data_IF_650001183794
#
_entry.id   IF_650001183794
#
_cell.length_a   1.000
_cell.length_b   1.000
_cell.length_c   1.000
_cell.angle_alpha   90.00
_cell.angle_beta   90.00
_cell.angle_gamma   90.00
#
_symmetry.space_group_name_H-M   'P 1'
#
loop_
_entity.id
_entity.type
_entity.pdbx_description
1 polymer ?
#
# COMPACT_ATOMS: atom_id res chain seq x y z
N UNK A 1 3.50 -73.75 25.37
CA UNK A 1 2.54 -73.59 24.15
C UNK A 1 3.64 -72.92 23.34
N UNK A 2 4.28 -73.32 22.32
CA UNK A 2 4.18 -73.68 20.99
C UNK A 2 4.12 -72.66 20.28
N UNK A 3 4.51 -71.78 18.98
CA UNK A 3 5.68 -73.07 18.20
C UNK A 3 6.34 -71.85 17.78
N UNK A 4 8.22 -72.07 16.80
CA UNK A 4 8.63 -72.10 15.84
C UNK A 4 8.57 -71.32 14.45
N UNK A 5 8.89 -71.13 13.92
CA UNK A 5 10.83 -71.88 13.33
C UNK A 5 11.34 -70.74 12.88
N UNK A 6 12.66 -70.32 12.98
CA UNK A 6 13.85 -70.90 12.15
C UNK A 6 13.38 -70.40 10.11
N UNK A 7 14.53 -70.43 9.63
CA UNK A 7 16.20 -70.01 9.87
C UNK A 7 16.56 -69.25 8.68
N UNK A 8 18.06 -69.02 8.43
CA UNK A 8 18.61 -68.56 7.67
C UNK A 8 18.64 -68.97 6.21
N UNK A 9 19.95 -69.07 5.17
CA UNK A 9 21.24 -67.93 4.99
C UNK A 9 21.41 -68.52 3.79
N UNK A 10 22.71 -67.46 3.76
CA UNK A 10 23.43 -67.74 2.71
C UNK A 10 23.00 -67.45 0.98
N UNK A 11 24.03 -65.79 0.28
CA UNK A 11 25.16 -65.71 -0.25
C UNK A 11 25.56 -66.85 -1.50
N UNK A 12 25.47 -66.21 -2.39
CA UNK A 12 26.67 -66.42 -3.51
C UNK A 12 26.58 -65.38 -5.03
N UNK A 13 27.38 -65.03 -5.07
CA UNK A 13 28.23 -64.57 -6.07
C UNK A 13 27.63 -64.47 -7.57
N UNK A 14 27.68 -63.30 -8.34
CA UNK A 14 27.82 -63.02 -9.70
C UNK A 14 28.88 -64.01 -10.37
N UNK A 15 28.15 -63.85 -11.90
CA UNK A 15 29.14 -63.39 -12.90
C UNK A 15 28.26 -62.34 -13.81
N UNK A 16 29.39 -61.98 -14.82
CA UNK A 16 29.53 -60.60 -15.07
C UNK A 16 29.08 -61.49 -16.80
N UNK A 17 28.84 -59.82 -17.53
CA UNK A 17 28.82 -59.46 -19.06
C UNK A 17 27.96 -60.12 -20.59
N UNK A 18 27.15 -59.02 -20.57
CA UNK A 18 26.73 -58.65 -22.18
C UNK A 18 26.22 -57.52 -22.14
N UNK A 19 27.10 -56.18 -22.44
CA UNK A 19 27.55 -55.97 -24.03
C UNK A 19 25.86 -56.05 -25.01
N UNK A 20 24.76 -54.93 -25.14
CA UNK A 20 23.94 -54.80 -25.94
C UNK A 20 23.10 -53.74 -25.41
N UNK A 21 23.44 -52.88 -26.38
CA UNK A 21 23.53 -52.11 -27.28
C UNK A 21 23.76 -50.65 -27.21
N UNK A 22 24.48 -49.81 -27.32
CA UNK A 22 24.65 -48.26 -27.43
C UNK A 22 23.77 -48.14 -28.88
N UNK A 23 22.73 -47.96 -28.39
CA UNK A 23 21.56 -47.07 -29.36
C UNK A 23 22.26 -45.71 -29.72
N UNK A 24 22.65 -45.46 -30.65
CA UNK A 24 23.16 -44.21 -31.22
C UNK A 24 21.91 -43.50 -31.77
N UNK A 25 21.25 -42.82 -30.88
CA UNK A 25 20.12 -42.37 -31.08
C UNK A 25 19.99 -40.88 -30.90
N UNK A 26 20.31 -39.44 -31.56
CA UNK A 26 19.95 -38.68 -31.45
C UNK A 26 20.63 -37.56 -30.06
N UNK A 27 21.59 -36.60 -30.83
CA UNK A 27 22.14 -35.38 -30.02
C UNK A 27 21.04 -34.61 -29.76
N UNK A 28 19.90 -34.72 -30.37
CA UNK A 28 18.88 -33.65 -29.76
C UNK A 28 17.95 -33.51 -28.82
N UNK A 29 18.39 -34.58 -27.74
CA UNK A 29 17.53 -34.60 -25.83
C UNK A 29 17.76 -33.45 -25.26
N UNK A 30 19.40 -32.94 -25.22
CA UNK A 30 19.76 -31.60 -24.84
C UNK A 30 19.26 -30.40 -25.01
N UNK A 31 18.85 -30.35 -26.79
CA UNK A 31 18.36 -28.70 -26.52
C UNK A 31 17.27 -28.66 -26.23
N UNK A 32 16.40 -29.75 -26.53
CA UNK A 32 15.18 -29.44 -26.28
C UNK A 32 14.62 -29.29 -24.89
N UNK A 33 15.47 -30.33 -24.05
CA UNK A 33 15.18 -29.96 -22.23
C UNK A 33 15.76 -28.80 -21.70
N UNK A 34 16.52 -28.36 -22.53
CA UNK A 34 17.28 -26.80 -22.21
C UNK A 34 15.89 -25.91 -22.68
N UNK A 35 15.56 -26.02 -23.64
CA UNK A 35 14.68 -25.28 -24.24
C UNK A 35 13.46 -24.84 -23.46
N UNK A 36 12.56 -26.10 -23.22
CA UNK A 36 12.12 -26.27 -22.11
C UNK A 36 12.31 -26.15 -20.28
N UNK A 37 13.30 -26.13 -20.12
CA UNK A 37 13.79 -26.15 -18.85
C UNK A 37 13.97 -23.95 -18.91
N UNK A 38 14.28 -23.60 -19.96
CA UNK A 38 14.53 -21.94 -19.71
C UNK A 38 12.87 -21.34 -20.00
N UNK A 39 11.90 -22.23 -20.60
CA UNK A 39 10.62 -21.62 -20.85
C UNK A 39 10.06 -21.82 -19.76
N UNK A 40 10.48 -22.88 -18.75
CA UNK A 40 9.54 -23.10 -17.27
C UNK A 40 10.33 -21.99 -16.21
N UNK A 41 11.67 -21.72 -16.67
CA UNK A 41 12.19 -21.38 -15.65
C UNK A 41 11.65 -19.37 -16.25
N UNK A 42 11.29 -18.93 -17.35
CA UNK A 42 10.93 -17.55 -17.57
C UNK A 42 9.63 -17.42 -16.95
N UNK A 43 8.33 -18.26 -17.35
CA UNK A 43 7.64 -18.48 -16.28
C UNK A 43 7.43 -18.65 -14.50
N UNK A 44 8.15 -18.78 -14.09
CA UNK A 44 8.61 -18.97 -12.54
C UNK A 44 8.72 -17.24 -12.32
N UNK A 45 9.95 -16.99 -13.20
CA UNK A 45 10.40 -15.80 -13.02
C UNK A 45 9.29 -14.81 -12.86
N UNK A 46 8.63 -14.85 -13.83
CA UNK A 46 7.56 -13.41 -14.11
C UNK A 46 6.54 -13.68 -13.12
N UNK A 47 6.02 -14.96 -12.96
CA UNK A 47 4.97 -14.85 -11.93
C UNK A 47 5.60 -14.34 -10.59
N UNK A 48 6.77 -15.10 -9.82
CA UNK A 48 7.67 -14.27 -8.21
C UNK A 48 7.42 -12.93 -8.60
N UNK A 49 8.50 -12.28 -9.66
CA UNK A 49 8.60 -11.18 -10.09
C UNK A 49 7.26 -9.94 -9.81
N UNK A 50 6.32 -10.87 -10.40
CA UNK A 50 5.02 -10.04 -10.11
C UNK A 50 4.24 -9.83 -9.24
N UNK A 51 4.52 -11.10 -8.24
CA UNK A 51 4.07 -11.66 -6.92
C UNK A 51 4.86 -10.66 -5.93
N UNK A 52 5.72 -10.62 -6.33
CA UNK A 52 6.80 -9.32 -5.51
C UNK A 52 6.47 -7.90 -5.56
N UNK A 53 6.24 -7.39 -6.46
CA UNK A 53 5.64 -5.95 -7.39
C UNK A 53 4.37 -6.08 -6.31
N UNK A 54 3.21 -6.91 -6.67
CA UNK A 54 2.16 -6.87 -6.06
C UNK A 54 1.96 -6.62 -4.27
N UNK A 55 3.06 -7.32 -3.91
CA UNK A 55 3.40 -7.52 -2.38
C UNK A 55 3.90 -6.26 -1.75
N UNK A 56 4.90 -5.76 -2.32
CA UNK A 56 5.49 -4.70 -2.23
C UNK A 56 4.08 -3.08 -1.97
N UNK A 57 3.61 -3.53 -3.36
CA UNK A 57 2.51 -2.33 -3.33
C UNK A 57 1.38 -2.61 -2.52
N UNK A 58 0.92 -3.76 -1.61
CA UNK A 58 0.54 -3.71 -0.09
C UNK A 58 1.23 -3.35 0.80
N UNK A 59 2.90 -3.61 0.94
CA UNK A 59 3.35 -3.35 2.05
C UNK A 59 3.15 -1.72 2.10
N UNK A 60 3.53 -1.15 1.37
CA UNK A 60 3.68 0.48 0.97
C UNK A 60 3.22 1.22 1.30
N UNK A 61 1.36 0.65 0.50
CA UNK A 61 -0.13 1.67 0.88
C UNK A 61 -0.39 1.58 2.23
N UNK A 62 -0.56 3.00 3.08
CA UNK A 62 -1.04 3.01 4.48
C UNK A 62 -2.37 2.89 4.70
N UNK A 63 -2.59 2.89 5.69
CA UNK A 63 -4.36 2.94 6.00
C UNK A 63 -4.50 4.44 6.65
N UNK A 64 -4.90 5.09 5.93
CA UNK A 64 -4.88 6.70 6.18
C UNK A 64 -6.59 6.46 7.23
N UNK A 65 -6.01 7.26 8.52
CA UNK A 65 -7.89 7.63 9.37
C UNK A 65 -7.34 9.02 9.65
N UNK A 66 -8.33 9.66 9.92
CA UNK A 66 -8.32 11.05 10.26
C UNK A 66 -9.06 11.12 11.52
N UNK A 67 -8.15 11.83 12.61
CA UNK A 67 -8.66 11.74 13.58
C UNK A 67 -9.65 12.98 14.45
N UNK A 68 -11.05 12.98 14.87
CA UNK A 68 -11.50 13.90 14.75
C UNK A 68 -11.29 14.91 16.17
N UNK A 69 -11.26 16.24 16.15
CA UNK A 69 -10.42 17.11 16.54
C UNK A 69 -11.87 17.38 17.78
N UNK A 70 -11.97 17.12 19.18
CA UNK A 70 -13.61 17.70 20.10
C UNK A 70 -12.68 19.21 20.84
N UNK A 71 -13.69 20.27 20.42
CA UNK A 71 -13.55 21.51 20.98
C UNK A 71 -13.93 21.39 22.58
N UNK A 72 -14.95 20.51 22.88
CA UNK A 72 -15.45 20.32 24.33
C UNK A 72 -14.25 19.87 25.11
N UNK A 73 -13.62 18.84 24.58
CA UNK A 73 -12.37 18.38 25.77
C UNK A 73 -10.96 18.97 25.43
N UNK A 74 -10.92 19.42 24.28
CA UNK A 74 -10.04 20.22 23.68
C UNK A 74 -8.72 19.09 23.57
N UNK A 75 -9.58 18.20 22.75
CA UNK A 75 -8.28 16.95 22.08
C UNK A 75 -8.95 16.30 21.02
N UNK A 76 -7.87 15.72 20.20
CA UNK A 76 -7.97 15.09 19.23
C UNK A 76 -8.05 13.48 19.29
N UNK A 77 -9.12 12.62 19.40
CA UNK A 77 -9.41 11.48 19.94
C UNK A 77 -10.18 10.68 19.19
N UNK A 78 -9.21 9.56 18.91
CA UNK A 78 -10.07 8.50 17.51
C UNK A 78 -9.73 6.73 18.34
N UNK A 79 -10.60 6.30 18.50
CA UNK A 79 -10.24 4.96 18.17
C UNK A 79 -10.14 4.05 16.64
N UNK A 80 -8.90 3.76 16.57
CA UNK A 80 -8.16 3.43 15.12
C UNK A 80 -8.74 1.68 15.00
N UNK A 81 -9.60 1.59 15.63
CA UNK A 81 -9.77 -0.08 15.62
C UNK A 81 -8.85 -0.96 15.59
N UNK A 82 -8.67 -2.47 15.38
CA UNK A 82 -7.97 -3.55 15.52
C UNK A 82 -6.63 -3.00 14.32
N UNK A 83 -5.86 -3.03 15.44
CA UNK A 83 -4.69 -3.22 14.28
C UNK A 83 -3.60 -4.69 14.26
N UNK A 84 -3.60 -5.50 12.83
CA UNK A 84 -3.93 -6.49 12.69
C UNK A 84 -2.08 -6.71 11.82
N UNK A 85 -1.46 -8.22 12.44
CA UNK A 85 -0.07 -8.00 12.30
C UNK A 85 0.53 -9.15 13.09
N UNK A 86 1.55 -10.09 12.75
CA UNK A 86 2.39 -10.46 13.49
C UNK A 86 2.82 -9.77 14.54
N UNK A 87 2.74 -9.78 15.81
CA UNK A 87 2.87 -9.02 17.05
C UNK A 87 3.54 -10.00 17.97
N UNK A 88 4.84 -9.75 18.56
CA UNK A 88 5.27 -10.00 19.76
C UNK A 88 5.84 -9.33 20.53
N UNK A 89 5.34 -9.46 22.04
CA UNK A 89 5.65 -8.98 23.14
C UNK A 89 6.56 -7.72 23.26
N UNK A 90 6.48 -5.91 23.12
CA UNK A 90 7.26 -5.41 23.47
C UNK A 90 7.93 -4.67 22.22
N UNK A 91 8.72 -4.00 22.08
CA UNK A 91 9.44 -3.45 20.63
C UNK A 91 10.29 -4.20 20.00
N UNK A 92 9.75 -4.38 18.94
CA UNK A 92 10.21 -5.43 17.68
C UNK A 92 9.85 -5.28 16.61
N UNK A 93 10.24 -5.56 15.24
CA UNK A 93 10.72 -5.55 14.01
C UNK A 93 9.35 -6.23 13.17
N UNK A 94 8.21 -7.13 14.52
CA UNK A 94 6.91 -7.38 13.56
C UNK A 94 5.96 -6.22 14.08
N UNK A 95 6.12 -4.97 14.57
CA UNK A 95 5.21 -4.32 14.64
C UNK A 95 5.30 -3.37 13.55
N UNK A 96 3.76 -2.62 13.83
CA UNK A 96 2.85 -2.34 12.98
C UNK A 96 3.55 -0.69 13.06
N UNK A 97 4.10 0.16 12.10
CA UNK A 97 4.38 1.41 12.20
C UNK A 97 3.51 2.41 11.86
N UNK A 98 3.66 3.48 12.89
CA UNK A 98 1.92 3.99 12.78
C UNK A 98 2.43 5.76 12.82
N UNK A 99 2.30 6.73 12.10
CA UNK A 99 2.40 8.04 12.10
C UNK A 99 1.56 8.89 11.90
N UNK A 100 1.65 9.89 13.19
CA UNK A 100 0.35 10.36 13.83
C UNK A 100 1.01 11.94 13.09
N UNK A 101 0.66 12.95 11.89
CA UNK A 101 0.24 13.72 11.51
C UNK A 101 -0.67 14.58 12.36
N UNK A 102 0.49 15.56 13.28
CA UNK A 102 -0.73 16.43 13.75
C UNK A 102 -0.31 18.15 13.06
N UNK A 103 -1.50 18.83 12.70
CA UNK A 103 -1.14 20.45 12.30
C UNK A 103 -1.95 20.92 13.41
N UNK A 104 -1.29 21.66 13.58
CA UNK A 104 -1.50 22.70 15.08
C UNK A 104 -2.62 24.07 14.10
N UNK A 105 -3.46 24.43 13.73
CA UNK A 105 -4.39 25.31 13.51
C UNK A 105 -4.49 26.45 14.50
N UNK A 106 -4.58 26.28 15.14
CA UNK A 106 -4.65 27.18 16.16
C UNK A 106 -4.13 27.08 17.69
N UNK A 107 -3.30 27.72 18.05
CA UNK A 107 -2.45 27.52 19.51
C UNK A 107 -3.24 28.15 20.30
N UNK A 108 -3.41 27.67 21.89
CA UNK A 108 -3.74 28.14 23.08
C UNK A 108 -2.93 29.50 23.37
N UNK A 109 -3.96 30.69 23.43
CA UNK A 109 -3.69 31.77 24.14
C UNK A 109 -2.87 32.12 25.15
N UNK A 110 -2.48 31.06 26.22
CA UNK A 110 -1.80 31.33 26.92
C UNK A 110 0.23 31.07 26.23
N UNK A 111 0.78 31.65 26.21
CA UNK A 111 2.48 31.68 25.38
C UNK A 111 3.21 31.16 25.92
N UNK A 112 3.19 30.42 27.54
CA UNK A 112 4.29 30.63 28.86
C UNK A 112 4.29 28.96 28.85
N UNK A 113 4.82 28.20 27.64
CA UNK A 113 4.63 26.70 28.48
C UNK A 113 3.65 25.28 27.92
N UNK A 114 3.44 25.55 26.55
CA UNK A 114 2.70 24.82 25.86
C UNK A 114 3.28 23.56 25.59
N UNK A 115 2.82 22.61 25.70
CA UNK A 115 2.95 21.24 25.30
C UNK A 115 2.14 20.35 24.39
N UNK A 116 2.37 20.26 23.33
CA UNK A 116 1.58 18.89 22.14
C UNK A 116 1.75 17.96 22.91
N UNK A 117 0.70 16.73 23.30
CA UNK A 117 1.00 15.48 23.79
C UNK A 117 0.23 14.43 22.81
N UNK A 118 1.16 13.49 22.20
CA UNK A 118 0.41 12.47 21.63
C UNK A 118 0.33 11.83 22.54
N UNK A 119 -0.80 10.48 22.42
CA UNK A 119 -0.88 9.12 23.11
C UNK A 119 -1.60 8.02 22.12
N UNK A 120 -0.54 6.88 22.08
CA UNK A 120 -1.41 5.50 21.69
C UNK A 120 -1.58 4.78 22.44
N UNK A 121 -2.57 4.18 22.75
CA UNK A 121 -2.69 3.18 23.86
C UNK A 121 -3.58 2.34 23.68
N UNK A 122 -3.30 1.27 23.86
CA UNK A 122 -3.87 0.02 23.96
C UNK A 122 -5.11 -0.57 24.77
N UNK A 123 -6.32 -0.17 23.91
CA UNK A 123 -7.47 0.10 24.85
C UNK A 123 -8.66 -0.50 23.88
N UNK A 124 -9.47 -0.88 24.52
CA UNK A 124 -10.85 -1.70 23.68
C UNK A 124 -12.35 -0.66 23.87
N UNK A 125 -11.55 0.29 24.79
CA UNK A 125 -12.73 1.60 24.68
C UNK A 125 -11.93 3.03 25.24
N UNK A 126 -11.72 4.19 24.11
CA UNK A 126 -11.03 5.30 24.13
C UNK A 126 -12.00 5.86 25.44
N UNK A 127 -13.21 6.11 25.41
CA UNK A 127 -13.95 6.51 26.32
C UNK A 127 -13.93 5.89 27.93
N UNK A 128 -13.09 4.98 27.88
CA UNK A 128 -12.96 4.51 29.43
C UNK A 128 -12.55 5.54 30.68
N UNK A 129 -12.79 5.26 31.89
CA UNK A 129 -12.54 6.53 32.84
C UNK A 129 -11.01 5.92 32.93
N UNK A 130 -10.57 5.03 33.11
CA UNK A 130 -9.35 4.73 33.20
C UNK A 130 -8.06 5.31 32.10
N UNK A 131 -8.84 6.15 30.90
CA UNK A 131 -7.86 6.31 30.20
C UNK A 131 -6.34 6.87 30.52
N UNK A 132 -6.93 7.66 31.73
CA UNK A 132 -6.09 8.87 32.35
C UNK A 132 -4.86 7.89 33.06
N UNK A 133 -5.14 6.67 33.81
CA UNK A 133 -4.69 6.07 34.37
C UNK A 133 -3.42 5.75 33.27
N UNK A 134 -3.57 4.89 31.85
CA UNK A 134 -2.84 4.57 31.05
C UNK A 134 -1.79 6.00 30.50
N UNK A 135 -2.59 6.90 29.89
CA UNK A 135 -1.58 8.19 29.69
C UNK A 135 -0.60 8.38 30.72
N UNK A 136 -0.48 8.07 32.11
CA UNK A 136 0.75 8.08 33.21
C UNK A 136 1.12 6.96 32.66
N UNK A 137 0.84 5.80 32.68
CA UNK A 137 1.73 5.02 32.37
C UNK A 137 2.73 5.16 31.30
N UNK A 138 2.11 5.29 29.94
CA UNK A 138 2.72 5.72 28.97
C UNK A 138 3.67 6.53 29.19
N UNK A 139 3.54 7.84 29.82
CA UNK A 139 4.39 8.70 30.45
C UNK A 139 5.52 8.43 31.18
N UNK A 140 5.40 7.20 31.66
CA UNK A 140 6.79 6.82 32.11
C UNK A 140 7.56 5.73 31.45
N UNK A 141 7.20 5.34 30.10
CA UNK A 141 7.87 4.91 29.46
C UNK A 141 8.16 3.13 29.06
N UNK A 142 7.37 2.85 30.23
CA UNK A 142 7.62 1.32 30.83
C UNK A 142 6.59 -0.06 29.90
N UNK A 143 6.09 0.58 29.32
CA UNK A 143 5.13 0.12 28.50
C UNK A 143 5.11 -0.23 27.11
N UNK A 144 4.96 -1.21 26.26
CA UNK A 144 4.84 -0.90 24.67
C UNK A 144 3.34 -0.62 24.40
N UNK A 145 2.43 -1.10 25.14
CA UNK A 145 0.90 -0.90 24.48
C UNK A 145 0.43 0.39 25.08
N UNK A 146 1.42 1.36 25.46
CA UNK A 146 0.94 2.71 25.60
C UNK A 146 2.40 3.69 25.69
N UNK A 147 2.22 3.97 24.37
CA UNK A 147 3.12 4.70 23.65
C UNK A 147 2.77 6.57 23.97
N UNK A 148 3.75 7.06 24.42
CA UNK A 148 3.70 8.70 24.55
C UNK A 148 4.91 9.38 23.45
N UNK A 149 4.53 10.57 22.76
CA UNK A 149 5.33 11.32 22.42
C UNK A 149 4.73 12.96 22.58
N UNK A 150 5.64 13.80 23.03
CA UNK A 150 5.55 15.35 22.70
C UNK A 150 6.52 16.23 22.35
N UNK A 151 5.85 17.19 22.22
CA UNK A 151 6.52 18.36 21.19
C UNK A 151 6.10 19.10 22.30
N UNK A 152 7.50 20.26 22.70
CA UNK A 152 7.34 21.60 23.33
C UNK A 152 7.25 22.50 22.31
N UNK A 153 6.50 23.79 23.22
CA UNK A 153 6.12 25.25 22.12
C UNK A 153 6.12 24.72 20.61
N UNK A 154 4.37 24.26 20.65
CA UNK A 154 4.34 23.86 19.93
C UNK A 154 4.20 25.38 18.53
N UNK A 155 4.13 25.82 17.46
CA UNK A 155 4.14 26.66 17.08
C UNK A 155 2.45 26.51 15.90
N UNK A 156 1.81 27.54 16.04
CA UNK A 156 0.55 27.35 15.10
C UNK A 156 1.08 27.42 13.45
N UNK A 157 0.39 26.90 12.97
CA UNK A 157 0.13 26.45 11.29
C UNK A 157 1.41 25.27 10.78
N UNK A 158 2.16 24.96 11.85
CA UNK A 158 3.42 23.97 11.76
C UNK A 158 2.51 23.02 11.94
N UNK A 159 2.91 21.33 11.38
CA UNK A 159 2.41 20.25 11.24
C UNK A 159 3.48 19.44 12.14
N UNK A 160 3.54 18.69 13.03
CA UNK A 160 4.15 17.58 13.72
C UNK A 160 4.16 16.35 13.38
N UNK A 161 5.04 15.68 13.19
CA UNK A 161 4.79 13.88 12.99
C UNK A 161 5.01 13.15 14.31
N UNK A 162 4.55 12.50 14.46
CA UNK A 162 4.97 11.27 15.93
C UNK A 162 4.91 10.04 15.57
N UNK A 163 5.81 9.42 15.11
CA UNK A 163 5.90 7.77 14.75
C UNK A 163 5.77 6.93 16.17
N UNK A 164 4.88 5.42 15.99
CA UNK A 164 5.11 4.87 16.89
C UNK A 164 4.77 3.30 16.37
N UNK A 165 4.86 2.45 17.02
CA UNK A 165 5.72 1.21 16.54
C UNK A 165 4.39 0.51 17.71
N UNK A 166 3.34 0.09 16.48
CA UNK A 166 2.11 -0.88 17.11
C UNK A 166 1.84 -2.08 17.38
N UNK A 167 1.83 -3.01 18.39
CA UNK A 167 1.53 -3.96 18.51
C UNK A 167 0.25 -4.73 18.56
N UNK A 168 -0.57 -5.85 18.16
CA UNK A 168 -1.47 -5.90 17.54
C UNK A 168 -2.43 -6.03 18.40
N UNK A 169 -3.61 -5.18 18.21
CA UNK A 169 -4.37 -5.09 19.14
C UNK A 169 -5.41 -4.39 18.65
N UNK A 170 -6.36 -3.12 19.68
CA UNK A 170 -7.38 -2.06 19.32
C UNK A 170 -6.57 -0.90 20.38
N UNK A 171 -6.00 0.32 19.47
CA UNK A 171 -6.02 1.51 19.82
C UNK A 171 -6.54 2.59 19.66
N UNK A 172 -6.27 3.21 20.94
CA UNK A 172 -6.88 4.87 20.70
C UNK A 172 -5.69 5.46 20.77
N UNK A 173 -6.65 6.76 19.93
CA UNK A 173 -5.11 7.90 19.72
C UNK A 173 -5.80 9.00 20.34
N UNK A 174 -4.91 9.63 20.81
CA UNK A 174 -5.39 11.11 21.48
C UNK A 174 -4.26 11.93 21.61
N UNK A 175 -4.53 13.57 20.88
CA UNK A 175 -3.76 14.66 20.78
C UNK A 175 -4.25 15.75 21.95
N UNK A 176 -3.39 16.30 22.04
CA UNK A 176 -4.43 16.76 23.14
C UNK A 176 -2.55 18.19 23.51
N UNK A 177 -3.00 19.55 23.43
CA UNK A 177 -2.34 20.55 24.37
C UNK A 177 -2.60 20.79 25.58
N UNK A 178 -1.19 20.33 26.58
CA UNK A 178 -1.23 20.81 28.00
C UNK A 178 -0.21 21.89 28.66
N UNK A 179 -0.66 22.50 29.53
CA UNK A 179 0.85 23.49 30.48
C UNK A 179 1.47 22.73 30.91
N UNK A 180 2.35 23.37 31.64
CA UNK A 180 3.18 22.79 32.70
C UNK A 180 3.10 21.90 33.80
N UNK A 181 1.58 22.11 34.23
CA UNK A 181 0.90 21.38 35.13
C UNK A 181 0.21 20.38 35.01
N UNK A 182 0.00 20.03 33.69
CA UNK A 182 -0.17 18.46 33.01
C UNK A 182 -1.92 18.82 32.70
N UNK A 183 -2.50 19.95 33.08
CA UNK A 183 -3.91 20.61 32.36
C UNK A 183 -3.62 20.37 30.79
N UNK A 184 -5.15 19.98 30.62
CA UNK A 184 -4.99 20.12 29.46
C UNK A 184 -5.72 21.58 28.57
N UNK A 185 -5.65 21.60 27.80
CA UNK A 185 -5.56 23.50 27.08
C UNK A 185 -6.75 23.35 26.39
N UNK A 186 -7.96 23.58 26.21
CA UNK A 186 -9.15 23.67 25.06
C UNK A 186 -9.75 24.75 25.11
N UNK A 187 -9.19 26.06 25.62
CA UNK A 187 -9.87 27.72 25.10
C UNK A 187 -9.31 27.62 23.50
N UNK A 188 -9.73 27.89 22.67
CA UNK A 188 -9.42 28.54 21.87
C UNK A 188 -8.53 27.93 20.86
N UNK A 189 -8.31 26.43 20.92
CA UNK A 189 -7.11 25.39 20.01
C UNK A 189 -8.01 24.61 18.89
N UNK A 190 -7.30 24.69 18.18
CA UNK A 190 -7.98 23.92 17.04
C UNK A 190 -6.49 22.90 16.80
N UNK A 191 -6.58 21.50 16.11
CA UNK A 191 -5.67 20.58 15.76
C UNK A 191 -6.08 19.91 14.74
N UNK A 192 -5.35 19.65 13.65
CA UNK A 192 -6.02 18.20 13.21
C UNK A 192 -4.90 17.32 12.56
N UNK A 193 -5.63 16.13 13.07
CA UNK A 193 -4.48 14.87 13.07
C UNK A 193 -4.92 13.96 12.10
N UNK A 194 -3.98 13.27 11.54
CA UNK A 194 -3.86 11.98 10.21
C UNK A 194 -2.95 11.16 11.07
N UNK A 195 -3.78 9.62 10.86
CA UNK A 195 -2.97 8.86 11.07
C UNK A 195 -3.02 7.98 9.68
N UNK A 196 -1.53 7.54 9.87
CA UNK A 196 -1.04 6.76 8.29
C UNK A 196 -0.57 5.29 9.74
N UNK A 197 -1.08 4.32 8.92
CA UNK A 197 -0.90 2.99 9.66
C UNK A 197 -0.39 2.08 8.29
N UNK A 198 0.49 1.01 8.97
CA UNK A 198 1.00 -0.12 7.72
C UNK A 198 1.08 -1.58 8.34
N UNK A 199 -0.12 -2.07 8.36
CA UNK A 199 0.03 -3.49 8.90
C UNK A 199 0.08 -4.52 7.81
N UNK A 200 0.59 -4.49 6.45
CA UNK A 200 0.85 -5.19 6.08
C UNK A 200 2.23 -5.04 5.64
N UNK A 201 3.12 -4.34 5.84
CA UNK A 201 4.76 -4.05 5.92
C UNK A 201 5.81 -5.57 6.06
N UNK A 202 4.78 -6.12 7.27
CA UNK A 202 5.98 -7.29 7.45
C UNK A 202 5.37 -8.27 6.69
N UNK A 203 3.94 -8.65 6.97
CA UNK A 203 3.38 -9.45 6.26
C UNK A 203 3.46 -9.84 4.49
N UNK A 204 3.38 -8.72 3.98
CA UNK A 204 3.81 -8.49 2.43
C UNK A 204 5.23 -8.61 2.50
N UNK A 205 5.61 -7.48 2.92
CA UNK A 205 7.14 -7.04 2.84
C UNK A 205 7.65 -8.16 2.74
N UNK A 206 8.06 -8.94 4.04
CA UNK A 206 9.07 -10.04 4.19
C UNK A 206 9.12 -10.87 3.44
N UNK A 207 8.00 -12.03 2.86
CA UNK A 207 7.51 -12.35 1.46
C UNK A 207 7.84 -12.18 0.33
N UNK A 208 7.79 -10.91 0.51
CA UNK A 208 7.99 -9.87 -0.51
C UNK A 208 9.38 -9.95 -1.14
N UNK A 209 10.56 -9.58 -0.44
CA UNK A 209 12.35 -9.79 -0.29
C UNK A 209 12.48 -11.61 -0.43
N UNK A 210 11.77 -12.40 -0.07
CA UNK A 210 12.11 -13.81 -0.65
C UNK A 210 11.76 -14.41 -1.56
N UNK A 211 10.67 -13.59 -2.18
CA UNK A 211 10.46 -13.68 -3.90
C UNK A 211 11.17 -13.28 -4.70
N UNK A 212 11.94 -11.99 -4.43
CA UNK A 212 12.25 -11.15 -4.86
C UNK A 212 14.19 -11.75 -4.90
N UNK A 213 14.54 -12.43 -3.67
CA UNK A 213 15.57 -12.87 -3.43
C UNK A 213 15.78 -14.52 -4.61
N UNK A 214 14.41 -15.43 -4.80
CA UNK A 214 14.54 -16.31 -5.54
C UNK A 214 14.04 -15.95 -6.84
N UNK A 215 13.50 -14.64 -7.35
CA UNK A 215 13.74 -14.01 -8.36
C UNK A 215 15.06 -14.07 -9.19
N UNK A 216 15.95 -12.95 -8.34
CA UNK A 216 17.16 -12.71 -8.80
C UNK A 216 18.19 -14.08 -9.23
N UNK A 217 17.75 -15.38 -8.07
CA UNK A 217 19.10 -16.04 -7.76
C UNK A 217 18.59 -16.94 -9.38
N UNK A 218 16.65 -17.01 -9.63
CA UNK A 218 16.53 -17.92 -11.14
C UNK A 218 16.61 -16.97 -12.47
N UNK A 219 17.20 -15.61 -12.34
CA UNK A 219 17.18 -15.03 -13.58
C UNK A 219 19.11 -15.20 -13.81
N UNK A 220 19.97 -15.47 -12.84
CA UNK A 220 21.15 -15.42 -12.75
C UNK A 220 21.24 -17.19 -13.17
N UNK A 221 20.70 -18.14 -12.85
CA UNK A 221 20.68 -19.44 -13.71
C UNK A 221 20.08 -19.12 -14.96
N UNK A 222 19.56 -18.49 -15.29
CA UNK A 222 18.99 -19.08 -16.64
C UNK A 222 19.95 -17.89 -17.65
N UNK A 223 20.38 -16.92 -16.63
CA UNK A 223 21.85 -16.40 -17.95
C UNK A 223 23.18 -17.23 -17.88
N UNK A 224 23.37 -18.02 -17.38
CA UNK A 224 24.16 -19.31 -17.10
C UNK A 224 23.81 -19.94 -17.91
N UNK A 225 22.90 -20.68 -17.95
CA UNK A 225 21.95 -21.76 -19.13
C UNK A 225 22.38 -21.11 -20.20
N UNK A 226 21.90 -19.89 -20.62
CA UNK A 226 21.53 -19.28 -21.40
C UNK A 226 23.00 -18.81 -22.26
N UNK A 227 24.18 -18.60 -21.75
CA UNK A 227 25.16 -18.74 -22.15
C UNK A 227 26.04 -20.27 -22.70
N UNK A 228 25.46 -21.50 -21.96
CA UNK A 228 25.83 -22.56 -22.36
C UNK A 228 25.21 -23.10 -23.40
N UNK A 229 23.80 -22.88 -23.65
CA UNK A 229 22.88 -23.42 -25.04
C UNK A 229 23.79 -22.14 -26.46
N UNK A 230 23.74 -20.87 -25.71
CA UNK A 230 24.75 -20.07 -26.77
C UNK A 230 26.05 -20.99 -27.57
N UNK A 231 26.87 -21.56 -26.57
CA UNK A 231 28.12 -22.15 -26.65
C UNK A 231 27.76 -23.56 -27.69
N UNK A 232 26.46 -24.15 -27.19
CA UNK A 232 26.31 -25.71 -27.99
C UNK A 232 25.58 -25.31 -29.66
N UNK A 233 25.22 -23.81 -29.43
CA UNK A 233 24.69 -23.17 -30.61
C UNK A 233 25.40 -23.42 -31.71
N UNK A 234 26.59 -22.39 -31.30
CA UNK A 234 28.09 -21.99 -31.84
C UNK A 234 29.05 -23.21 -32.48
N UNK A 235 28.65 -23.74 -31.41
CA UNK A 235 30.02 -25.12 -32.10
C UNK A 235 28.89 -25.95 -32.76
N UNK A 236 27.49 -26.53 -33.25
CA UNK A 236 27.04 -26.68 -34.05
C UNK A 236 27.21 -26.18 -35.41
N UNK A 237 27.14 -25.07 -35.67
CA UNK A 237 27.12 -23.69 -36.54
C UNK A 237 28.63 -24.60 -37.03
N UNK A 238 29.29 -24.00 -36.55
CA UNK A 238 30.99 -24.78 -37.16
C UNK A 238 31.39 -25.98 -37.26
N UNK A 239 30.50 -26.85 -37.09
CA UNK A 239 30.61 -28.47 -37.59
C UNK A 239 29.81 -28.43 -38.60
N UNK A 240 28.65 -27.58 -38.64
CA UNK A 240 27.69 -27.62 -40.02
C UNK A 240 29.01 -26.62 -41.10
N UNK A 241 29.32 -25.47 -41.05
CA UNK A 241 30.09 -24.98 -41.86
C UNK A 241 31.04 -25.73 -42.42
N UNK A 242 31.60 -26.41 -41.37
CA UNK A 242 32.66 -27.41 -41.46
C UNK A 242 31.96 -28.56 -42.33
N UNK A 243 31.16 -28.98 -41.96
CA UNK A 243 30.29 -30.51 -43.00
C UNK A 243 30.04 -30.30 -44.28
N UNK A 244 29.73 -28.70 -44.56
CA UNK A 244 29.01 -28.06 -45.60
C UNK A 244 30.78 -27.86 -46.63
N UNK A 245 31.68 -27.30 -46.25
CA UNK A 245 32.77 -27.25 -46.81
C UNK A 245 33.55 -28.54 -47.41
N UNK A 246 33.43 -29.61 -46.25
CA UNK A 246 33.63 -30.70 -46.74
C UNK A 246 33.27 -31.68 -48.12
N UNK A 247 31.69 -31.53 -47.70
CA UNK A 247 31.11 -31.71 -48.96
C UNK A 247 31.02 -30.88 -50.55
N UNK A 248 31.89 -29.61 -49.94
CA UNK A 248 32.17 -28.94 -51.48
C UNK A 248 33.21 -29.27 -51.96
N UNK A 249 34.21 -30.17 -50.78
CA UNK A 249 35.29 -30.65 -51.40
C UNK A 249 35.62 -31.68 -51.82
N UNK A 250 34.54 -32.22 -51.68
CA UNK A 250 34.55 -33.87 -51.96
C UNK A 250 33.85 -33.41 -53.34
N UNK A 251 32.67 -32.58 -53.35
CA UNK A 251 31.95 -32.31 -54.87
C UNK A 251 32.90 -32.20 -55.77
N UNK A 252 34.48 -31.00 -55.31
CA UNK A 252 35.47 -30.34 -56.31
C UNK A 252 36.28 -31.88 -56.59
N UNK A 253 36.57 -32.91 -55.43
CA UNK A 253 37.54 -33.58 -56.43
C UNK A 253 36.35 -34.62 -57.35
N UNK A 254 35.61 -35.20 -56.75
CA UNK A 254 34.36 -35.77 -57.56
C UNK A 254 34.38 -35.31 -58.99
N UNK A 255 34.53 -33.78 -59.42
CA UNK A 255 34.48 -33.34 -60.65
C UNK A 255 35.96 -33.48 -61.37
N UNK A 256 37.01 -33.95 -60.69
CA UNK A 256 38.20 -34.24 -61.33
C UNK A 256 38.80 -33.42 -61.67
N UNK A 257 40.52 -33.21 -61.94
CA UNK A 257 41.57 -32.46 -62.62
C UNK A 257 41.84 -32.81 -64.16
N UNK A 258 40.12 -32.31 -64.55
CA UNK A 258 40.23 -32.28 -66.01
C UNK A 258 38.96 -32.48 -66.85
N UNK A 259 39.11 -30.80 -66.36
CA UNK A 259 38.15 -30.01 -67.37
C UNK A 259 38.87 -28.60 -68.46
N UNK A 260 39.38 -29.06 -69.18
CA UNK A 260 40.19 -28.51 -70.38
C UNK A 260 38.94 -26.81 -70.66
N UNK A 261 40.16 -25.54 -70.65
CA UNK A 261 39.28 -24.52 -71.00
C UNK A 261 38.57 -24.56 -72.08
N UNK A 262 37.22 -24.44 -71.92
CA UNK A 262 36.23 -23.85 -73.20
C UNK A 262 36.79 -23.04 -73.95
N UNK A 263 37.61 -23.27 -74.90
CA UNK A 263 38.06 -22.63 -76.41
C UNK A 263 36.38 -21.74 -76.64
N UNK A 264 36.84 -20.42 -76.49
CA UNK A 264 36.30 -19.29 -77.42
C UNK A 264 34.70 -19.75 -77.99
N UNK A 265 33.49 -19.60 -78.12
CA UNK A 265 32.37 -19.22 -79.12
C UNK A 265 31.90 -17.83 -78.39
N UNK A 266 32.08 -16.87 -79.88
CA UNK A 266 31.74 -15.43 -79.90
C UNK A 266 30.78 -14.78 -79.16
N UNK A 267 31.04 -13.39 -78.88
CA UNK A 267 30.48 -12.28 -78.46
C UNK A 267 29.22 -11.92 -79.21
N UNK A 268 28.24 -11.37 -78.77
CA UNK A 268 28.05 -10.11 -79.38
C UNK A 268 27.52 -8.94 -78.86
N UNK A 269 27.87 -7.51 -78.95
CA UNK A 269 28.01 -6.72 -78.84
C UNK A 269 25.94 -6.25 -78.16
N UNK A 270 25.68 -5.19 -77.56
CA UNK A 270 24.85 -4.27 -77.07
C UNK A 270 24.24 -4.05 -75.79
N UNK A 271 24.41 -3.06 -75.64
CA UNK A 271 23.40 -2.67 -73.94
C UNK A 271 22.09 -1.87 -74.29
N UNK A 272 20.97 -1.76 -73.46
CA UNK A 272 20.84 -1.85 -71.98
C UNK A 272 19.74 -2.93 -71.39
N UNK A 273 19.81 -2.28 -69.98
CA UNK A 273 19.00 -1.09 -69.11
C UNK A 273 19.26 -1.46 -68.03
N UNK A 274 19.68 -0.60 -66.68
CA UNK A 274 19.36 -0.02 -65.47
C UNK A 274 18.41 -0.63 -65.52
N UNK A 275 17.89 -1.79 -64.09
CA UNK A 275 17.25 -1.68 -63.25
C UNK A 275 17.67 -1.10 -61.73
N UNK A 276 16.98 -0.09 -61.43
CA UNK A 276 17.36 0.80 -59.72
C UNK A 276 17.02 0.02 -58.94
N UNK A 277 18.08 -0.32 -58.16
CA UNK A 277 17.86 -0.49 -56.94
C UNK A 277 17.18 0.15 -56.17
N UNK A 278 16.63 -0.37 -55.25
CA UNK A 278 15.91 0.23 -53.86
C UNK A 278 17.01 0.63 -52.67
N UNK A 279 17.31 1.69 -53.16
CA UNK A 279 17.88 2.34 -51.78
C UNK A 279 16.89 3.05 -51.24
N UNK A 280 16.60 2.82 -49.98
CA UNK A 280 15.87 3.44 -48.64
C UNK A 280 16.04 3.10 -47.54
N UNK A 281 16.11 4.07 -46.50
CA UNK A 281 16.05 3.71 -45.16
C UNK A 281 14.75 3.43 -44.44
N UNK A 282 14.46 2.76 -43.34
CA UNK A 282 13.41 2.48 -42.33
C UNK A 282 12.60 3.91 -42.33
N UNK A 283 11.37 3.59 -42.12
CA UNK A 283 10.26 4.95 -42.28
C UNK A 283 10.28 5.01 -40.40
N UNK A 284 10.30 6.24 -40.34
CA UNK A 284 10.53 6.67 -38.99
C UNK A 284 8.97 6.89 -38.51
N UNK A 285 8.38 5.99 -38.05
CA UNK A 285 6.93 6.14 -37.12
C UNK A 285 6.86 7.29 -36.30
N UNK A 286 6.12 8.51 -37.13
CA UNK A 286 5.31 9.43 -35.79
C UNK A 286 5.06 9.01 -34.15
N UNK A 287 5.76 9.73 -33.40
CA UNK A 287 5.39 9.42 -32.04
C UNK A 287 4.74 10.62 -32.03
N UNK A 288 3.19 10.35 -31.86
CA UNK A 288 1.60 10.65 -31.42
C UNK A 288 1.98 11.23 -30.33
N UNK A 289 2.64 12.54 -30.11
CA UNK A 289 2.25 13.74 -29.05
C UNK A 289 0.89 13.58 -28.32
N UNK A 290 0.82 13.87 -27.30
CA UNK A 290 -0.79 14.12 -25.44
C UNK A 290 -1.74 15.02 -26.26
N UNK A 291 -2.61 14.97 -27.18
CA UNK A 291 -3.60 16.32 -27.29
C UNK A 291 -4.21 16.40 -25.49
N UNK A 292 -3.87 17.53 -25.34
CA UNK A 292 -3.86 19.00 -24.33
C UNK A 292 -5.45 18.91 -23.81
N UNK A 293 -5.44 18.68 -22.51
CA UNK A 293 -7.19 18.45 -21.66
C UNK A 293 -7.15 19.99 -21.88
N UNK A 294 -8.05 20.18 -22.62
CA UNK A 294 -8.69 21.56 -22.36
C UNK A 294 -9.34 21.80 -21.35
N UNK A 295 -9.89 23.16 -20.30
CA UNK A 295 -10.37 23.72 -19.28
C UNK A 295 -11.10 24.65 -20.02
N UNK A 296 -12.43 23.85 -19.55
CA UNK A 296 -13.31 25.05 -19.76
C UNK A 296 -14.43 23.91 -18.99
N UNK A 297 -15.20 24.91 -17.98
CA UNK A 297 -16.30 25.70 -17.11
C UNK A 297 -17.52 26.17 -17.66
N UNK A 298 -18.34 25.39 -17.23
CA UNK A 298 -19.83 26.22 -17.84
C UNK A 298 -20.99 25.37 -16.57
N UNK A 299 -21.24 25.58 -15.75
CA UNK A 299 -22.10 26.45 -14.75
C UNK A 299 -23.24 26.12 -15.57
N UNK A 300 -24.56 25.32 -14.67
CA UNK A 300 -25.79 26.45 -14.06
C UNK A 300 -26.77 25.42 -13.14
N UNK A 301 -26.67 25.39 -11.94
CA UNK A 301 -27.92 25.87 -11.27
C UNK A 301 -28.47 24.56 -10.72
N UNK A 302 -29.16 24.35 -9.65
CA UNK A 302 -30.38 24.12 -9.00
C UNK A 302 -30.08 24.40 -7.45
N UNK A 303 -30.79 25.11 -6.54
CA UNK A 303 -30.64 25.27 -5.10
C UNK A 303 -31.12 24.10 -4.30
N UNK A 304 -30.12 23.59 -3.63
CA UNK A 304 -31.02 24.02 -2.03
C UNK A 304 -30.28 24.94 -0.71
N UNK A 305 -30.58 26.25 -0.33
CA UNK A 305 -29.98 26.75 0.09
C UNK A 305 -30.19 25.84 1.99
N UNK A 306 -28.57 25.84 2.64
CA UNK A 306 -28.19 25.91 4.33
C UNK A 306 -27.58 27.07 4.37
N UNK A 307 -28.06 27.94 5.83
CA UNK A 307 -27.56 29.17 6.42
C UNK A 307 -26.60 29.40 6.83
N UNK A 308 -25.53 30.27 6.33
CA UNK A 308 -24.54 30.71 7.32
C UNK A 308 -24.90 31.91 8.28
N UNK A 309 -23.95 32.58 9.22
CA UNK A 309 -23.55 32.26 10.02
C UNK A 309 -23.86 33.23 11.29
N UNK A 310 -23.68 32.95 12.41
CA UNK A 310 -23.53 33.41 13.74
C UNK A 310 -22.40 34.38 14.13
N UNK A 311 -22.33 35.58 13.85
CA UNK A 311 -21.37 36.39 14.65
C UNK A 311 -22.21 37.16 15.81
N UNK A 312 -21.75 37.86 17.01
CA UNK A 312 -22.21 38.91 17.87
C UNK A 312 -22.56 38.38 19.16
N UNK A 313 -21.77 37.39 20.23
CA UNK A 313 -21.53 38.61 21.73
C UNK A 313 -22.61 39.30 22.02
N UNK A 314 -23.59 38.88 23.11
CA UNK A 314 -23.84 38.96 24.24
C UNK A 314 -23.98 38.39 25.19
N UNK A 315 -23.08 39.19 26.84
CA UNK A 315 -22.83 38.67 28.27
C UNK A 315 -23.51 38.90 28.87
N UNK A 316 -24.44 37.84 29.23
CA UNK A 316 -25.01 38.32 30.54
C UNK A 316 -25.18 37.26 31.37
N UNK A 317 -24.87 37.49 33.20
CA UNK A 317 -25.17 36.63 33.87
C UNK A 317 -26.76 36.10 34.59
N UNK A 318 -27.15 34.80 35.37
CA UNK A 318 -28.08 34.17 35.38
C UNK A 318 -29.37 35.04 36.26
N UNK A 319 -30.26 35.41 36.16
CA UNK A 319 -31.50 35.61 37.03
C UNK A 319 -32.56 34.62 36.87
N UNK A 320 -32.30 33.54 38.21
CA UNK A 320 -33.58 33.20 38.68
C UNK A 320 -35.00 34.40 38.55
N UNK A 321 -35.82 34.04 37.67
CA UNK A 321 -37.61 34.99 38.46
C UNK A 321 -38.16 33.81 37.67
N UNK A 322 -39.16 33.06 38.66
CA UNK A 322 -39.99 32.81 39.07
C UNK A 322 -41.20 33.53 38.44
N UNK A 323 -41.85 33.87 37.03
CA UNK A 323 -42.91 34.70 37.34
C UNK A 323 -43.80 33.59 36.27
N UNK A 324 -45.43 33.27 36.75
CA UNK A 324 -46.18 33.15 36.23
C UNK A 324 -46.93 34.82 35.77
N UNK A 325 -47.28 35.25 35.09
CA UNK A 325 -47.92 35.74 34.01
C UNK A 325 -48.31 35.37 32.69
N UNK A 326 -49.61 35.86 32.44
CA UNK A 326 -50.58 35.60 31.36
C UNK A 326 -50.42 36.30 30.22
N UNK A 327 -49.55 35.55 29.50
CA UNK A 327 -49.08 35.95 28.09
C UNK A 327 -49.97 35.42 27.11
N UNK A 328 -50.69 36.20 26.38
CA UNK A 328 -51.08 35.78 25.18
C UNK A 328 -50.18 35.07 24.08
N UNK A 329 -49.52 34.16 24.87
CA UNK A 329 -48.29 33.30 23.89
C UNK A 329 -48.93 31.79 24.21
N UNK A 330 -48.56 31.22 22.48
CA UNK A 330 -49.30 30.26 21.95
C UNK A 330 -47.70 29.01 21.87
N UNK A 331 -47.73 27.64 22.64
CA UNK A 331 -46.53 26.93 22.49
C UNK A 331 -47.25 25.79 21.11
N UNK A 332 -46.43 26.25 20.70
CA UNK A 332 -46.71 25.54 18.76
C UNK A 332 -45.75 23.96 18.62
N UNK A 333 -45.71 22.75 18.76
CA UNK A 333 -45.24 21.47 18.51
C UNK A 333 -44.05 21.57 17.08
N UNK A 334 -42.79 21.14 17.49
CA UNK A 334 -42.08 21.59 17.13
C UNK A 334 -41.51 19.78 16.12
N UNK A 335 -42.20 18.91 16.86
CA UNK A 335 -42.23 17.55 16.53
C UNK A 335 -41.19 17.43 17.38
N UNK A 336 -40.94 15.54 17.52
CA UNK A 336 -40.72 14.74 19.08
C UNK A 336 -40.18 15.35 19.88
N UNK A 337 -41.83 15.71 20.60
CA UNK A 337 -41.76 16.61 21.98
C UNK A 337 -41.88 17.56 22.20
N UNK A 338 -41.44 18.54 21.63
CA UNK A 338 -40.47 19.96 22.01
C UNK A 338 -41.51 21.12 21.44
N UNK A 339 -41.29 22.22 21.45
CA UNK A 339 -42.15 23.05 21.78
C UNK A 339 -41.70 24.52 21.55
N UNK A 340 -42.16 25.44 20.59
CA UNK A 340 -42.01 26.78 20.65
C UNK A 340 -42.88 27.44 21.04
N UNK A 341 -42.10 28.39 21.83
CA UNK A 341 -43.18 29.53 22.36
C UNK A 341 -43.65 30.82 21.45
N UNK A 342 -44.74 31.06 20.96
CA UNK A 342 -45.32 32.63 20.04
C UNK A 342 -45.94 33.05 21.13
N UNK A 343 -44.99 34.35 20.67
CA UNK A 343 -45.80 35.93 21.59
C UNK A 343 -47.09 36.82 20.59
N UNK A 344 -47.25 37.00 21.50
CA UNK A 344 -48.34 38.04 20.93
C UNK A 344 -48.39 38.72 19.59
N UNK A 345 -47.30 39.03 18.91
CA UNK A 345 -46.34 39.71 18.21
C UNK A 345 -46.53 38.74 16.72
N UNK A 346 -46.80 37.51 16.98
CA UNK A 346 -46.47 36.14 16.03
C UNK A 346 -45.18 35.97 15.64
N UNK A 347 -44.27 36.58 16.25
CA UNK A 347 -42.82 35.97 17.06
C UNK A 347 -42.33 34.88 17.40
N UNK A 348 -41.29 34.50 17.27
CA UNK A 348 -41.11 32.62 18.12
C UNK A 348 -39.74 32.58 18.99
N UNK A 349 -39.80 32.64 20.78
CA UNK A 349 -38.94 32.46 21.33
C UNK A 349 -37.52 31.30 20.69
N UNK A 350 -36.49 31.81 20.57
CA UNK A 350 -35.20 30.96 20.64
C UNK A 350 -35.12 29.50 21.50
N UNK A 351 -36.31 29.46 22.43
CA UNK A 351 -35.80 28.84 23.70
C UNK A 351 -36.76 27.54 23.40
N UNK A 352 -36.26 26.36 23.06
CA UNK A 352 -37.11 25.21 23.11
C UNK A 352 -37.98 24.57 24.50
N UNK A 353 -39.01 24.49 24.26
CA UNK A 353 -39.75 24.05 25.57
C UNK A 353 -40.11 22.46 25.65
N UNK A 354 -39.89 21.93 26.34
CA UNK A 354 -40.61 20.57 27.01
C UNK A 354 -41.79 20.63 27.81
N UNK A 355 -43.07 19.31 26.91
CA UNK A 355 -44.02 19.75 28.34
C UNK A 355 -44.11 18.62 28.70
N UNK A 356 -43.78 19.50 30.51
CA UNK A 356 -44.37 18.31 31.48
C UNK A 356 -45.73 17.44 31.82
N UNK A 357 -45.78 16.44 32.49
CA UNK A 357 -47.17 15.26 32.64
C UNK A 357 -48.20 16.17 33.04
N UNK A 358 -47.71 17.48 33.64
CA UNK A 358 -48.42 18.76 34.44
C UNK A 358 -49.60 19.18 33.23
N UNK A 359 -48.86 19.37 31.86
CA UNK A 359 -49.27 20.04 30.74
C UNK A 359 -48.85 21.34 30.82
N UNK A 360 -47.60 21.72 31.75
CA UNK A 360 -46.86 22.67 31.59
C UNK A 360 -45.53 23.13 30.72
N UNK A 361 -44.87 24.07 30.03
CA UNK A 361 -44.15 24.06 29.31
C UNK A 361 -42.24 24.03 30.24
N UNK A 362 -41.49 23.78 30.43
CA UNK A 362 -40.40 24.07 31.16
C UNK A 362 -39.13 24.69 29.57
N UNK A 363 -38.38 25.17 29.82
CA UNK A 363 -37.23 24.95 29.28
C UNK A 363 -36.40 23.86 28.65
N UNK A 364 -36.08 23.84 27.96
CA UNK A 364 -35.33 22.45 27.68
C UNK A 364 -34.15 22.74 28.02
N UNK A 365 -33.10 22.37 29.00
CA UNK A 365 -32.13 22.04 28.96
C UNK A 365 -31.12 21.32 28.79
N UNK A 366 -30.02 21.12 28.39
CA UNK A 366 -29.24 19.90 27.52
C UNK A 366 -28.51 19.36 29.12
#
# INVERSE_FOLDING_TARGET
>A
MSDQEENDMAEETLPSEEVEEVSEEQPEEPLGKLEAELKRSKWSVFLFVGLTIAMFGFALFPMSTDVPYDGLWGAAEKDIGFVWGPSASGEDLMDVPFELEVEVVRAPSVSSNVTLEAYVLKLDNCQAIEVSDYQQVAKQGDSHDYQYLSKKAPLEGESYTFEFNLDMGQHCVKVQFVNDQGNVLKENTELKAKGKLWPNQVIAGIPGFIFLSVSIYAILGMLSKRSRLNEILEEERIEQERLAAEAATAERISQGPGGAPPKSAAGPSGPPKSAAGPSGPPKQQKRSGPPKSSITAATDSSKRSGPPPANSEVKVEPAEETTSQTDDSVFEPAGNGYFYRKMADGTYEQIIYVQSEDGTYTPYEE
#
